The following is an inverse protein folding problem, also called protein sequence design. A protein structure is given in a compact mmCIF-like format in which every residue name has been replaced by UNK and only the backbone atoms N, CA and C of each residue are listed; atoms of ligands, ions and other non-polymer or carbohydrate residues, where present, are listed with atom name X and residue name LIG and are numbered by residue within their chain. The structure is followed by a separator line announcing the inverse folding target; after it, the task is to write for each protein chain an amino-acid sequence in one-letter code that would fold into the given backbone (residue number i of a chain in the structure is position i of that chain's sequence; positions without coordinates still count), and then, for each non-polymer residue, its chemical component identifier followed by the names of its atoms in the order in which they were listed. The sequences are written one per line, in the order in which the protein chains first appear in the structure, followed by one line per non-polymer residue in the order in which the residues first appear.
data_IF_864676666281
#
_entry.id   IF_864676666281
#
_cell.length_a   1.000
_cell.length_b   1.000
_cell.length_c   1.000
_cell.angle_alpha   90.00
_cell.angle_beta   90.00
_cell.angle_gamma   90.00
#
_symmetry.space_group_name_H-M   'P 1'
#
loop_
_entity.id
_entity.type
_entity.pdbx_description
1 polymer ?
#
# COMPACT_ATOMS: atom_id res chain seq x y z
N UNK A 1 3.84 19.60 25.58
CA UNK A 1 4.19 18.26 25.82
C UNK A 1 3.37 17.06 25.72
N UNK A 2 3.99 16.26 25.64
CA UNK A 2 3.77 14.86 25.22
C UNK A 2 3.24 13.80 26.55
N UNK A 3 2.12 13.69 26.25
CA UNK A 3 1.73 12.60 27.34
C UNK A 3 1.78 10.64 26.79
N UNK A 4 2.02 10.73 25.42
CA UNK A 4 2.29 9.54 25.47
C UNK A 4 3.16 8.94 24.11
N UNK A 5 3.51 8.22 24.13
CA UNK A 5 3.96 8.21 22.30
C UNK A 5 4.56 6.54 21.96
N UNK A 6 4.53 6.33 20.75
CA UNK A 6 4.82 4.91 20.37
C UNK A 6 5.76 5.07 19.04
N UNK A 7 6.72 3.53 18.95
CA UNK A 7 7.34 4.07 17.88
C UNK A 7 6.99 2.63 16.71
N UNK A 8 6.62 2.72 15.35
CA UNK A 8 5.87 1.85 15.24
C UNK A 8 6.63 1.18 13.73
N UNK A 9 6.76 0.40 12.73
CA UNK A 9 6.98 0.02 11.91
C UNK A 9 6.37 -0.12 10.66
N UNK A 10 6.14 0.83 9.69
CA UNK A 10 4.68 0.36 8.37
C UNK A 10 5.06 0.00 7.60
N UNK A 11 4.43 -1.19 6.97
CA UNK A 11 5.03 -1.50 5.38
C UNK A 11 3.72 -1.25 4.80
N UNK A 12 3.75 -0.57 3.40
CA UNK A 12 2.76 -1.20 2.55
C UNK A 12 2.79 -2.00 1.48
N UNK A 13 1.26 -2.52 1.02
CA UNK A 13 2.04 -3.49 0.38
C UNK A 13 2.83 -3.43 -1.26
N UNK A 14 3.09 -4.97 -1.51
CA UNK A 14 3.95 -4.68 -2.94
C UNK A 14 3.13 -4.89 -3.76
N UNK A 15 3.40 -4.37 -4.95
CA UNK A 15 2.32 -4.66 -6.46
C UNK A 15 2.78 -5.97 -6.74
N UNK A 16 1.35 -6.80 -7.49
CA UNK A 16 1.79 -7.69 -8.02
C UNK A 16 2.43 -7.83 -8.94
N UNK A 17 3.00 -9.06 -9.71
CA UNK A 17 3.64 -9.25 -11.26
C UNK A 17 2.63 -9.71 -12.02
N UNK A 18 2.89 -8.53 -12.99
CA UNK A 18 2.17 -8.73 -14.33
C UNK A 18 2.18 -10.63 -14.90
N UNK A 19 1.48 -10.64 -15.57
CA UNK A 19 1.44 -12.08 -16.08
C UNK A 19 2.02 -12.69 -17.52
N UNK A 20 2.87 -13.10 -17.67
CA UNK A 20 3.24 -13.31 -19.24
C UNK A 20 2.36 -14.57 -19.55
N UNK A 21 1.44 -14.28 -20.21
CA UNK A 21 0.68 -15.99 -20.82
C UNK A 21 0.35 -15.39 -22.54
N UNK A 22 0.01 -16.12 -22.87
CA UNK A 22 -0.58 -16.00 -24.37
C UNK A 22 -1.76 -16.81 -24.81
N UNK A 23 -2.98 -16.47 -25.51
CA UNK A 23 -4.44 -16.72 -25.58
C UNK A 23 -3.90 -18.22 -26.19
N UNK A 24 -4.42 -19.53 -25.62
CA UNK A 24 -4.55 -21.13 -25.62
C UNK A 24 -5.62 -21.15 -26.12
N UNK A 25 -6.30 -21.11 -27.09
CA UNK A 25 -7.81 -21.85 -27.62
C UNK A 25 -7.58 -23.37 -28.98
N UNK A 26 -8.23 -24.19 -28.69
CA UNK A 26 -8.37 -25.09 -29.58
C UNK A 26 -7.95 -24.94 -31.10
N UNK A 27 -8.37 -23.82 -31.64
CA UNK A 27 -8.58 -23.09 -33.46
C UNK A 27 -6.93 -22.21 -33.16
N UNK A 28 -6.92 -21.43 -32.49
CA UNK A 28 -5.96 -20.64 -32.50
C UNK A 28 -4.60 -21.07 -31.35
N UNK A 29 -3.60 -21.40 -32.22
CA UNK A 29 -2.36 -22.18 -31.77
C UNK A 29 -1.44 -21.43 -31.26
N UNK A 30 -1.43 -20.02 -31.64
CA UNK A 30 -0.36 -18.92 -31.65
C UNK A 30 -1.07 -17.69 -31.51
N UNK A 31 -1.57 -18.01 -30.06
CA UNK A 31 -3.04 -16.71 -29.62
C UNK A 31 -2.26 -15.60 -29.19
N UNK A 32 -2.27 -14.18 -28.97
CA UNK A 32 -1.79 -13.37 -28.88
C UNK A 32 -1.48 -13.20 -27.79
N UNK A 33 -0.87 -12.04 -26.86
CA UNK A 33 -0.52 -11.77 -25.34
C UNK A 33 -1.72 -11.44 -24.82
N UNK A 34 -1.61 -12.13 -23.63
CA UNK A 34 -3.53 -11.82 -23.28
C UNK A 34 -2.91 -11.80 -21.35
N UNK A 35 -1.52 -11.65 -20.95
CA UNK A 35 -1.62 -11.90 -19.78
C UNK A 35 -1.95 -10.17 -18.91
N UNK A 36 -2.41 -9.94 -17.73
CA UNK A 36 -3.26 -9.03 -17.55
C UNK A 36 -2.17 -8.21 -16.24
N UNK A 37 -2.58 -7.52 -15.95
CA UNK A 37 -1.36 -6.60 -15.27
C UNK A 37 -2.12 -7.10 -13.53
N UNK A 38 -0.45 -6.60 -12.44
CA UNK A 38 -0.78 -6.62 -11.39
C UNK A 38 -1.13 -6.12 -10.95
N UNK A 39 -2.03 -6.58 -9.63
CA UNK A 39 -2.43 -5.53 -8.84
C UNK A 39 -1.61 -4.50 -7.96
N UNK A 40 -2.46 -3.28 -7.43
CA UNK A 40 -1.24 -2.15 -6.85
C UNK A 40 -1.38 -3.22 -5.24
N UNK A 41 -0.39 -2.84 -4.20
CA UNK A 41 -0.63 -2.90 -3.13
C UNK A 41 -1.54 -2.02 -2.60
N UNK A 42 -1.60 -2.53 -0.97
CA UNK A 42 -2.46 -1.46 -0.45
C UNK A 42 -1.47 -0.54 0.25
N UNK A 43 -2.14 0.84 0.45
CA UNK A 43 -1.13 1.88 1.85
C UNK A 43 -1.65 1.81 3.00
N UNK A 44 -0.55 2.62 3.65
CA UNK A 44 -0.44 2.29 5.47
C UNK A 44 -1.49 3.98 5.28
N UNK A 45 -2.11 4.20 6.05
CA UNK A 45 -2.50 5.17 6.33
C UNK A 45 -3.19 5.25 7.96
N UNK A 46 -2.82 6.45 8.63
CA UNK A 46 -3.08 7.45 9.98
C UNK A 46 -4.94 7.79 9.94
N UNK A 47 -5.24 7.19 10.40
CA UNK A 47 -6.63 8.30 10.51
C UNK A 47 -7.11 8.74 11.96
N UNK A 48 -7.70 9.92 12.42
CA UNK A 48 -7.73 10.20 13.61
C UNK A 48 -8.91 9.44 13.85
N UNK A 49 -9.27 8.99 15.06
CA UNK A 49 -10.95 8.90 15.64
C UNK A 49 -10.93 9.48 17.40
N UNK A 50 -12.13 9.81 17.36
CA UNK A 50 -12.06 10.68 18.32
C UNK A 50 -12.96 9.79 19.47
N UNK A 51 -12.88 8.58 19.45
CA UNK A 51 -12.88 7.33 20.39
C UNK A 51 -12.02 7.04 20.70
N UNK A 52 -10.75 7.27 20.51
CA UNK A 52 -9.35 6.95 20.98
C UNK A 52 -9.14 7.93 21.92
N UNK A 53 -8.15 8.19 22.87
CA UNK A 53 -7.96 8.77 23.92
C UNK A 53 -6.36 8.41 24.17
N UNK A 54 -5.32 7.36 23.97
CA UNK A 54 -4.45 6.43 24.00
C UNK A 54 -3.80 6.29 23.29
N UNK A 55 -2.21 5.68 22.74
CA UNK A 55 -1.51 5.43 21.79
C UNK A 55 -1.43 4.05 22.32
N UNK A 56 -1.35 3.43 23.25
CA UNK A 56 -1.33 2.09 24.06
C UNK A 56 -1.23 0.80 23.71
N UNK A 57 -2.41 0.66 22.32
CA UNK A 57 -2.08 -0.42 21.14
C UNK A 57 -1.01 -0.20 20.60
N UNK A 58 -0.32 0.88 20.27
CA UNK A 58 0.69 1.02 19.69
C UNK A 58 2.12 0.44 20.07
N UNK A 59 2.05 0.31 21.72
CA UNK A 59 3.03 0.42 22.38
C UNK A 59 3.30 -1.21 22.88
N UNK A 60 1.77 -2.32 22.22
CA UNK A 60 1.97 -3.50 22.12
C UNK A 60 2.43 -4.44 20.99
N UNK A 61 1.39 -3.09 19.75
CA UNK A 61 1.58 -4.27 18.47
C UNK A 61 2.80 -2.93 17.66
N UNK A 62 4.10 -3.25 17.42
CA UNK A 62 4.66 -2.29 16.62
C UNK A 62 5.05 -2.78 14.94
N UNK A 63 4.02 -3.51 14.62
CA UNK A 63 4.56 -3.64 13.05
C UNK A 63 3.19 -3.80 12.59
N UNK A 64 2.88 -3.22 11.16
CA UNK A 64 1.81 -3.45 10.70
C UNK A 64 2.19 -3.46 9.18
N UNK A 65 1.67 -4.37 8.50
CA UNK A 65 1.80 -4.45 6.99
C UNK A 65 0.72 -4.71 6.81
N UNK A 66 0.46 -4.17 5.13
CA UNK A 66 -0.44 -3.98 4.42
C UNK A 66 -0.54 -5.02 3.40
N UNK A 67 -1.26 -5.33 2.90
CA UNK A 67 -1.60 -6.54 1.71
C UNK A 67 -0.93 -6.33 0.73
N UNK A 68 -0.35 -7.35 0.14
CA UNK A 68 0.10 -6.87 -1.25
C UNK A 68 -0.97 -7.02 -2.48
N UNK A 69 -0.55 -6.80 -3.59
CA UNK A 69 -1.72 -6.94 -4.95
C UNK A 69 -0.99 -8.71 -5.67
N UNK A 70 -2.09 -8.75 -5.77
CA UNK A 70 -2.15 -9.95 -6.82
C UNK A 70 -1.62 -10.09 -8.05
N UNK A 71 -0.92 -11.60 -8.54
CA UNK A 71 -0.54 -11.66 -9.62
C UNK A 71 -1.62 -10.89 -10.91
N UNK A 72 -0.97 -10.99 -11.42
CA UNK A 72 -1.82 -10.66 -13.12
C UNK A 72 -1.98 -12.46 -13.68
N UNK A 73 -3.24 -12.80 -14.48
CA UNK A 73 -3.50 -13.88 -14.88
C UNK A 73 -3.89 -13.72 -16.25
N UNK A 74 -3.99 -15.17 -16.68
CA UNK A 74 -4.26 -15.10 -18.09
C UNK A 74 -5.55 -14.62 -18.51
N UNK A 75 -5.99 -14.52 -19.98
CA UNK A 75 -7.16 -14.04 -20.30
C UNK A 75 -7.44 -12.68 -19.58
N UNK A 76 -6.50 -11.79 -20.18
CA UNK A 76 -6.51 -10.38 -19.35
C UNK A 76 -6.98 -10.24 -17.99
N UNK A 77 -6.65 -10.65 -17.23
CA UNK A 77 -7.05 -11.26 -16.08
C UNK A 77 -6.11 -10.01 -15.12
N UNK A 78 -6.57 -9.43 -14.90
CA UNK A 78 -5.99 -8.38 -13.86
C UNK A 78 -5.53 -9.18 -12.22
N UNK A 79 -4.83 -8.64 -11.85
CA UNK A 79 -4.48 -9.06 -10.43
C UNK A 79 -5.59 -8.36 -9.43
N UNK A 80 -5.78 -9.03 -8.20
CA UNK A 80 -6.52 -7.57 -6.91
C UNK A 80 -5.89 -6.72 -6.06
N UNK A 81 -6.26 -5.81 -6.12
CA UNK A 81 -5.57 -4.65 -5.74
C UNK A 81 -5.74 -4.99 -3.90
N UNK A 82 -4.83 -4.75 -3.25
CA UNK A 82 -4.28 -5.34 -2.23
C UNK A 82 -5.40 -3.82 -1.41
N UNK A 83 -6.03 -4.15 -0.08
CA UNK A 83 -6.95 -3.18 0.61
C UNK A 83 -6.05 -2.09 1.10
N UNK A 84 -5.90 -1.18 1.80
CA UNK A 84 -5.54 0.02 2.55
C UNK A 84 -5.47 -0.49 3.65
N UNK A 85 -4.42 -0.16 4.54
CA UNK A 85 -4.70 -0.66 5.76
C UNK A 85 -4.98 0.76 7.05
N UNK A 86 -6.14 0.77 7.77
CA UNK A 86 -5.89 2.03 8.22
C UNK A 86 -5.57 1.91 9.90
N UNK A 87 -5.03 2.98 10.32
CA UNK A 87 -4.42 2.53 11.70
C UNK A 87 -5.14 3.52 12.43
N UNK A 88 -5.95 3.68 13.63
CA UNK A 88 -6.35 4.74 14.37
C UNK A 88 -5.91 5.28 15.22
N UNK A 89 -5.86 6.67 15.08
CA UNK A 89 -4.83 7.80 16.49
C UNK A 89 -6.07 8.49 16.87
N UNK A 90 -5.88 8.97 18.53
CA UNK A 90 -6.27 9.93 19.05
C UNK A 90 -5.69 11.50 18.27
N UNK A 91 -7.24 12.00 18.50
CA UNK A 91 -6.85 13.45 18.03
C UNK A 91 -5.61 13.95 18.95
N UNK A 92 -4.57 14.96 18.59
CA UNK A 92 -3.52 15.25 19.01
C UNK A 92 -2.51 14.67 18.56
N UNK A 93 -2.33 13.44 18.17
CA UNK A 93 -1.31 12.42 17.73
C UNK A 93 -0.32 13.32 16.68
N UNK A 94 0.80 13.43 16.74
CA UNK A 94 1.60 13.74 16.13
C UNK A 94 2.55 12.93 15.44
N UNK A 95 3.31 12.71 13.87
CA UNK A 95 3.74 11.58 13.30
C UNK A 95 4.75 12.16 13.07
N UNK A 96 6.07 11.36 13.34
CA UNK A 96 7.45 12.02 12.59
C UNK A 96 8.24 10.77 12.37
N UNK A 97 9.07 11.16 10.87
CA UNK A 97 9.83 10.35 10.77
C UNK A 97 10.93 9.93 11.82
N UNK A 98 11.70 8.77 11.10
CA UNK A 98 13.23 8.55 11.69
C UNK A 98 14.14 9.45 12.39
N UNK A 99 14.25 10.59 11.24
CA UNK A 99 14.90 11.29 11.44
C UNK A 99 14.01 12.94 12.11
N UNK A 100 13.31 12.66 12.83
CA UNK A 100 13.15 13.63 14.05
C UNK A 100 11.27 14.58 12.93
N UNK A 101 11.80 14.43 11.72
CA UNK A 101 10.70 15.41 10.88
C UNK A 101 9.55 15.15 11.05
N UNK A 102 8.93 16.01 11.45
CA UNK A 102 7.17 16.11 11.21
C UNK A 102 6.72 15.57 10.02
N UNK A 103 6.04 14.79 10.35
CA UNK A 103 5.14 14.18 8.78
C UNK A 103 3.66 15.14 8.59
N UNK A 104 3.23 14.78 10.33
CA UNK A 104 1.87 15.37 10.23
C UNK A 104 1.20 15.53 11.55
N UNK A 105 0.53 16.34 11.34
CA UNK A 105 -0.26 16.74 13.03
C UNK A 105 -1.95 16.50 12.61
N UNK A 106 -1.87 15.51 13.62
CA UNK A 106 -3.57 15.23 13.31
C UNK A 106 -4.76 15.38 14.45
N UNK A 107 -5.56 16.17 14.05
CA UNK A 107 -6.51 16.55 15.17
C UNK A 107 -8.06 16.76 15.15
N UNK A 108 -8.20 17.20 13.76
CA UNK A 108 -9.32 16.78 13.18
C UNK A 108 -10.20 15.30 13.14
N UNK A 109 -10.86 14.98 13.60
CA UNK A 109 -11.89 14.06 13.26
C UNK A 109 -11.92 12.97 11.74
N UNK A 110 -11.40 12.11 11.84
CA UNK A 110 -11.26 11.48 10.35
C UNK A 110 -10.42 11.90 9.51
N UNK A 111 -9.18 13.09 9.87
CA UNK A 111 -8.24 13.68 9.35
C UNK A 111 -7.33 12.62 9.00
N UNK A 112 -6.80 12.50 7.71
CA UNK A 112 -5.86 10.85 7.44
C UNK A 112 -4.25 11.47 6.92
N UNK A 113 -3.64 10.69 7.00
CA UNK A 113 -2.42 10.97 6.19
C UNK A 113 -1.91 9.34 5.95
N UNK A 114 -1.72 9.43 4.13
CA UNK A 114 -0.51 8.15 4.25
C UNK A 114 0.75 8.29 4.81
N UNK A 115 1.05 7.12 5.53
CA UNK A 115 2.69 6.96 6.04
C UNK A 115 3.45 5.80 5.44
N UNK A 116 2.84 5.09 4.66
CA UNK A 116 3.79 4.11 3.66
C UNK A 116 2.73 4.43 2.36
N UNK A 117 3.29 4.15 1.33
CA UNK A 117 2.65 4.33 0.34
C UNK A 117 3.44 2.60 -1.12
N UNK A 118 1.92 2.18 -0.77
CA UNK A 118 1.99 1.27 -1.76
C UNK A 118 2.51 0.87 -3.11
N UNK A 119 3.24 -0.21 -3.54
CA UNK A 119 4.12 -0.55 -4.81
C UNK A 119 3.11 -0.62 -5.53
N UNK A 120 3.50 -0.02 -7.05
CA UNK A 120 2.46 -0.65 -8.52
C UNK A 120 2.61 -1.48 -8.83
N UNK A 121 1.31 -2.49 -9.35
CA UNK A 121 1.38 -3.51 -9.90
C UNK A 121 2.36 -3.37 -11.65
N UNK A 122 2.86 -4.26 -11.41
CA UNK A 122 3.57 -4.68 -12.69
C UNK A 122 2.37 -4.82 -14.08
N UNK A 123 3.07 -4.44 -15.58
CA UNK A 123 1.90 -4.59 -16.67
C UNK A 123 2.26 -5.85 -16.81
N UNK A 124 1.41 -6.69 -17.17
CA UNK A 124 1.39 -8.02 -18.03
C UNK A 124 1.71 -8.03 -19.62
N UNK A 125 1.99 -8.74 -20.36
CA UNK A 125 2.46 -8.45 -21.62
C UNK A 125 1.32 -8.24 -22.77
N UNK A 126 0.33 -8.14 -22.15
CA UNK A 126 -0.41 -7.76 -23.39
C UNK A 126 -0.40 -6.32 -23.26
N UNK A 127 -0.37 -5.68 -22.28
CA UNK A 127 -0.63 -4.35 -22.22
C UNK A 127 1.37 -3.93 -23.00
N UNK A 128 2.06 -4.82 -23.40
CA UNK A 128 2.71 -4.12 -24.10
C UNK A 128 3.05 -4.77 -25.57
N UNK A 129 1.89 -5.04 -26.15
CA UNK A 129 1.33 -5.44 -27.59
C UNK A 129 1.79 -4.10 -28.30
N UNK A 130 2.23 -3.87 -29.85
CA UNK A 130 2.14 -2.85 -30.51
C UNK A 130 2.60 -3.77 -31.71
N UNK A 131 2.40 -2.42 -33.29
CA UNK A 131 2.48 -3.14 -34.21
C UNK A 131 3.81 -3.84 -34.53
N UNK A 132 4.49 -3.23 -33.60
CA UNK A 132 6.11 -3.95 -34.17
C UNK A 132 6.35 -4.83 -33.24
N UNK A 133 5.59 -4.82 -32.29
CA UNK A 133 5.60 -6.41 -31.19
C UNK A 133 4.38 -6.64 -30.72
N UNK A 134 4.26 -7.59 -31.35
CA UNK A 134 2.75 -8.43 -31.68
C UNK A 134 2.69 -9.97 -30.24
N UNK A 135 3.67 -10.33 -30.62
CA UNK A 135 4.13 -11.47 -29.12
C UNK A 135 4.93 -10.91 -28.42
N UNK A 136 4.61 -10.06 -26.96
CA UNK A 136 5.50 -9.65 -26.21
C UNK A 136 5.79 -10.66 -25.41
N UNK A 137 7.44 -11.30 -25.13
CA UNK A 137 7.62 -12.30 -23.94
C UNK A 137 8.32 -12.03 -22.68
N UNK A 138 7.80 -10.88 -22.15
CA UNK A 138 8.39 -10.34 -21.36
C UNK A 138 6.97 -9.69 -20.70
N UNK A 139 6.95 -9.39 -18.93
CA UNK A 139 5.79 -8.34 -18.16
C UNK A 139 7.13 -8.07 -17.05
N UNK A 140 6.60 -7.15 -16.74
CA UNK A 140 6.68 -6.16 -14.91
C UNK A 140 6.64 -7.54 -13.90
N UNK A 141 7.30 -7.16 -12.88
CA UNK A 141 7.50 -7.00 -11.81
C UNK A 141 6.75 -6.02 -11.37
N UNK A 142 5.99 -6.11 -9.61
CA UNK A 142 5.28 -5.30 -9.27
C UNK A 142 6.48 -4.22 -8.73
N UNK A 143 6.12 -3.10 -8.62
CA UNK A 143 7.01 -2.65 -7.32
C UNK A 143 7.05 -2.56 -5.95
N UNK A 144 8.00 -2.82 -5.09
CA UNK A 144 8.07 -2.55 -3.96
C UNK A 144 7.03 -1.65 -3.14
N UNK A 145 6.69 -2.08 -2.25
CA UNK A 145 6.04 -0.88 -1.36
C UNK A 145 6.76 -0.03 -0.57
N UNK A 146 6.48 1.03 -0.02
CA UNK A 146 7.38 1.84 0.85
C UNK A 146 6.94 1.10 2.32
N UNK A 147 8.44 0.73 3.21
CA UNK A 147 8.18 0.39 4.57
C UNK A 147 8.80 1.83 4.91
N UNK A 148 8.71 2.00 6.32
CA UNK A 148 9.42 3.00 7.26
C UNK A 148 9.02 2.70 8.94
N UNK A 149 10.04 3.18 9.62
CA UNK A 149 9.31 2.88 11.37
C UNK A 149 9.22 4.98 11.00
N UNK A 150 8.27 5.17 12.31
CA UNK A 150 7.50 6.66 12.85
C UNK A 150 6.99 6.57 14.12
N UNK A 151 7.36 7.27 14.45
CA UNK A 151 7.13 7.61 16.10
C UNK A 151 5.93 8.26 15.77
N UNK A 152 4.66 7.99 16.79
CA UNK A 152 3.67 8.42 17.32
C UNK A 152 3.75 9.22 18.66
N UNK A 153 3.56 11.06 19.00
CA UNK A 153 3.45 11.09 20.00
C UNK A 153 2.33 12.31 20.08
N UNK A 154 1.51 11.55 21.50
CA UNK A 154 0.22 12.38 21.16
C UNK A 154 0.51 13.62 22.78
N UNK A 155 0.18 14.90 21.91
CA UNK A 155 -0.40 15.62 22.56
C UNK A 155 -0.81 16.15 23.58
N UNK A 156 -0.81 16.67 24.38
CA UNK A 156 -1.81 16.68 25.74
C UNK A 156 -2.39 18.27 25.21
N UNK A 157 -3.92 18.08 24.86
CA UNK A 157 -4.85 18.43 24.22
C UNK A 157 -5.74 19.28 25.51
N UNK A 158 -5.22 21.07 25.52
CA UNK A 158 -5.99 21.05 27.10
C UNK A 158 -7.38 21.71 26.81
N UNK A 159 -7.99 21.44 27.49
CA UNK A 159 -9.31 21.35 28.14
C UNK A 159 -9.32 23.12 28.41
N UNK A 160 -10.30 23.66 27.91
CA UNK A 160 -10.74 24.92 28.10
C UNK A 160 -11.88 24.95 28.84
#
# INVERSE_FOLDING_TARGET
MFTDHARIYVKAGDGGAGALSFRREKYVPRGGPDGGNGGHGGNVLLEVSEQLNTLQDYRYKHHFVAPNGGRGGGSRRHGKDGEDLVLKVPPGSVVKGEDGTTLADLIVSRQQVQVAKAGRGGRGNASFKSATRQTPRFAELGEPGESRWISLELKLIADV
#
